data_IF_058119101434
#
_entry.id   IF_058119101434
#
_cell.length_a   1.000
_cell.length_b   1.000
_cell.length_c   1.000
_cell.angle_alpha   90.00
_cell.angle_beta   90.00
_cell.angle_gamma   90.00
#
_symmetry.space_group_name_H-M   'P 1'
#
loop_
_entity.id
_entity.type
_entity.pdbx_description
1 polymer ?
#
# COMPACT_ATOMS: atom_id res chain seq x y z
N UNK A 1 -3.59 3.66 -8.21
CA UNK A 1 -4.47 4.71 -6.84
C UNK A 1 -5.17 5.17 -7.68
N UNK A 2 -6.36 5.04 -6.18
CA UNK A 2 -7.85 6.21 -6.64
C UNK A 2 -7.78 7.48 -6.57
N UNK A 3 -6.15 7.89 -6.48
CA UNK A 3 -5.73 9.86 -6.62
C UNK A 3 -5.10 9.24 -7.84
N UNK A 4 -5.30 9.16 -8.36
CA UNK A 4 -4.48 9.17 -10.33
C UNK A 4 -3.39 8.86 -10.42
N UNK A 5 -2.96 7.79 -9.34
CA UNK A 5 -1.15 7.32 -9.77
C UNK A 5 -1.68 5.87 -10.51
N UNK A 6 -1.01 5.86 -11.35
CA UNK A 6 -1.11 4.82 -11.97
C UNK A 6 -0.44 2.93 -11.95
N UNK A 7 -1.20 2.41 -11.17
CA UNK A 7 -0.65 1.26 -10.40
C UNK A 7 -1.00 -0.24 -11.00
N UNK A 8 -0.58 -1.09 -10.88
CA UNK A 8 -1.50 -2.52 -10.70
C UNK A 8 -2.48 -2.46 -9.61
N UNK A 9 -3.46 -3.78 -10.21
CA UNK A 9 -4.67 -3.93 -9.41
C UNK A 9 -4.19 -4.67 -8.18
N UNK A 10 -5.12 -4.65 -7.26
CA UNK A 10 -4.54 -5.00 -5.88
C UNK A 10 -4.41 -6.38 -5.63
N UNK A 11 -4.83 -7.16 -6.74
CA UNK A 11 -4.60 -8.51 -7.02
C UNK A 11 -3.45 -9.11 -7.77
N UNK A 12 -2.35 -8.47 -8.13
CA UNK A 12 -1.56 -8.29 -9.12
C UNK A 12 -0.31 -7.89 -8.15
N UNK A 13 -0.42 -6.94 -6.92
CA UNK A 13 0.76 -6.53 -5.99
C UNK A 13 0.80 -7.44 -5.17
N UNK A 14 2.18 -7.63 -5.07
CA UNK A 14 3.15 -9.24 -4.63
C UNK A 14 2.49 -9.06 -2.54
N UNK A 15 2.58 -8.08 -2.35
CA UNK A 15 2.32 -7.70 -0.90
C UNK A 15 0.98 -7.51 -0.49
N UNK A 16 -0.02 -7.77 -1.38
CA UNK A 16 -1.66 -7.81 -0.87
C UNK A 16 -1.89 -9.18 -0.54
N UNK A 17 -0.90 -10.33 -0.66
CA UNK A 17 -1.38 -12.12 -0.40
C UNK A 17 -0.17 -12.33 -0.03
N UNK A 18 1.31 -11.90 0.14
CA UNK A 18 2.45 -12.32 0.49
C UNK A 18 2.68 -11.60 1.67
N UNK A 19 3.47 -12.04 2.59
CA UNK A 19 4.03 -11.76 3.91
C UNK A 19 4.82 -11.15 3.48
N UNK A 20 6.02 -10.76 4.29
CA UNK A 20 7.69 -9.98 3.90
C UNK A 20 8.52 -11.38 3.77
N UNK A 21 8.52 -12.13 4.23
CA UNK A 21 9.38 -13.08 4.46
C UNK A 21 8.92 -14.05 2.83
N UNK A 22 7.68 -14.51 2.49
CA UNK A 22 7.36 -15.07 1.25
C UNK A 22 7.47 -14.15 0.16
N UNK A 23 7.57 -13.10 0.45
CA UNK A 23 8.44 -12.01 -0.95
C UNK A 23 9.47 -12.15 -1.42
N UNK A 24 10.38 -12.04 -0.13
CA UNK A 24 11.96 -12.54 -0.31
C UNK A 24 12.23 -13.71 -0.83
N UNK A 25 11.35 -15.14 -0.62
CA UNK A 25 11.22 -16.13 -0.99
C UNK A 25 11.37 -15.86 -2.23
N UNK A 26 9.73 -15.28 -2.95
CA UNK A 26 9.03 -15.52 -4.19
C UNK A 26 10.20 -14.29 -4.91
N UNK A 27 10.76 -13.89 -4.97
CA UNK A 27 12.11 -12.77 -5.78
C UNK A 27 13.51 -12.93 -5.71
N UNK A 28 13.66 -14.55 -4.86
CA UNK A 28 15.13 -15.40 -4.47
C UNK A 28 16.14 -14.55 -3.50
N UNK A 29 15.81 -13.51 -2.92
CA UNK A 29 16.40 -12.45 -2.06
C UNK A 29 16.60 -13.42 -0.89
N UNK A 30 18.18 -13.29 -0.47
CA UNK A 30 19.04 -13.71 0.92
C UNK A 30 18.04 -13.29 1.93
N UNK A 31 17.79 -11.75 1.95
CA UNK A 31 16.96 -10.88 2.77
C UNK A 31 15.94 -9.71 2.60
N UNK A 32 15.70 -9.40 2.82
CA UNK A 32 14.52 -8.26 2.43
C UNK A 32 14.09 -7.49 3.90
N UNK A 33 14.11 -6.33 3.53
CA UNK A 33 13.86 -5.12 4.30
C UNK A 33 12.91 -3.90 3.60
N UNK A 34 11.53 -3.58 4.08
CA UNK A 34 11.01 -2.33 3.94
C UNK A 34 10.97 -1.05 4.46
N UNK A 35 11.82 -0.23 3.80
CA UNK A 35 11.32 0.88 5.19
C UNK A 35 9.88 1.15 5.79
N UNK A 36 9.99 1.60 7.05
CA UNK A 36 9.22 1.68 7.96
C UNK A 36 8.23 3.05 7.90
N UNK A 37 6.95 3.14 7.59
CA UNK A 37 5.99 4.29 7.39
C UNK A 37 6.63 5.68 8.00
N UNK A 38 6.84 4.81 9.23
CA UNK A 38 7.46 6.41 10.20
C UNK A 38 8.58 6.89 9.42
N UNK A 39 9.31 5.50 9.35
CA UNK A 39 10.94 6.56 8.75
C UNK A 39 10.69 6.83 7.51
N UNK A 40 9.91 6.69 6.38
CA UNK A 40 9.78 7.45 4.96
C UNK A 40 9.10 8.53 5.39
N UNK A 41 8.22 9.09 6.52
CA UNK A 41 7.50 9.89 6.40
C UNK A 41 8.86 10.79 7.46
N UNK A 42 9.50 10.60 8.19
CA UNK A 42 10.59 11.33 9.10
C UNK A 42 11.81 11.85 7.85
N UNK A 43 11.99 10.72 6.53
CA UNK A 43 12.60 11.03 5.57
C UNK A 43 12.47 12.54 4.54
N UNK A 44 10.80 12.76 4.24
CA UNK A 44 10.69 13.60 4.07
C UNK A 44 10.60 14.97 4.72
N UNK A 45 10.34 14.89 5.54
CA UNK A 45 10.37 16.31 6.61
C UNK A 45 9.39 17.01 6.98
N UNK A 46 8.09 16.53 6.48
CA UNK A 46 6.85 17.35 6.48
C UNK A 46 5.91 16.38 7.35
N UNK A 47 4.87 17.39 7.96
CA UNK A 47 4.10 17.12 9.15
C UNK A 47 2.94 15.77 7.97
N UNK A 48 2.38 14.62 9.07
CA UNK A 48 1.94 12.92 8.89
C UNK A 48 0.81 13.72 8.00
N UNK A 49 0.10 14.84 8.45
CA UNK A 49 -1.10 15.02 8.13
C UNK A 49 -0.98 15.12 6.48
N UNK A 50 -0.10 15.68 6.36
CA UNK A 50 0.24 16.29 4.61
C UNK A 50 0.23 15.24 3.57
N UNK A 51 0.61 13.76 4.57
CA UNK A 51 0.57 12.55 3.17
C UNK A 51 -0.53 11.99 3.32
N UNK A 52 -1.03 11.57 2.24
CA UNK A 52 -1.78 10.62 1.88
C UNK A 52 -0.66 9.02 1.60
N UNK A 53 -1.06 8.25 2.55
CA UNK A 53 -0.53 6.45 2.77
C UNK A 53 -1.66 5.72 2.12
N UNK A 54 -2.12 5.99 1.75
CA UNK A 54 -2.95 5.22 1.39
C UNK A 54 -2.77 3.93 0.64
N UNK A 55 -1.78 3.60 -0.32
CA UNK A 55 -1.01 2.74 -0.88
C UNK A 55 -0.59 1.66 0.16
N UNK A 56 -0.17 2.45 1.11
CA UNK A 56 0.66 1.41 2.37
C UNK A 56 -0.30 0.91 3.31
N UNK A 57 -1.18 1.42 3.62
CA UNK A 57 -2.12 1.46 5.16
C UNK A 57 -3.52 1.47 4.38
N UNK A 58 -4.21 1.39 3.22
CA UNK A 58 -5.50 1.45 2.87
C UNK A 58 -6.17 2.53 3.20
N UNK A 59 -5.51 3.51 4.02
CA UNK A 59 -6.63 4.21 4.92
C UNK A 59 -6.76 5.66 3.86
N UNK A 60 -7.48 5.76 2.98
CA UNK A 60 -7.52 7.28 2.24
C UNK A 60 -7.91 8.30 3.19
N UNK A 61 -7.62 9.17 2.27
CA UNK A 61 -8.03 10.55 3.30
C UNK A 61 -9.36 11.40 2.65
N UNK A 62 -10.06 10.84 1.67
CA UNK A 62 -11.79 10.95 0.95
C UNK A 62 -12.10 9.96 0.62
N UNK A 63 -13.72 9.43 0.58
CA UNK A 63 -14.45 8.08 0.25
C UNK A 63 -13.98 7.70 -0.53
N UNK A 64 -13.58 6.39 -0.71
CA UNK A 64 -13.45 5.40 -2.17
C UNK A 64 -13.86 4.60 -2.28
N UNK A 65 -14.14 3.30 -3.55
CA UNK A 65 -14.96 2.57 -3.58
C UNK A 65 -14.31 1.28 -2.86
N UNK A 66 -14.94 0.64 -1.64
CA UNK A 66 -14.62 -0.43 -0.88
C UNK A 66 -14.98 -1.38 -1.35
N UNK A 67 -14.20 -2.53 -1.19
CA UNK A 67 -14.87 -3.85 -2.04
C UNK A 67 -16.30 -3.96 -1.51
N UNK A 68 -16.73 -3.75 -0.01
CA UNK A 68 -18.18 -3.69 0.57
C UNK A 68 -19.10 -2.78 -0.35
N UNK A 69 -18.74 -1.88 -0.69
CA UNK A 69 -19.83 -0.96 -1.68
C UNK A 69 -20.04 -1.56 -2.93
N UNK A 70 -18.88 -2.28 -3.73
CA UNK A 70 -19.02 -3.12 -4.73
C UNK A 70 -19.93 -4.04 -5.17
N UNK A 71 -19.85 -4.56 -3.70
CA UNK A 71 -20.85 -5.84 -3.66
C UNK A 71 -22.52 -5.41 -3.60
N UNK A 72 -22.63 -4.47 -2.55
CA UNK A 72 -23.51 -4.45 -2.04
C UNK A 72 -24.37 -3.34 -3.51
N UNK A 73 -24.26 -3.43 -4.98
CA UNK A 73 -24.48 -2.33 -5.78
C UNK A 73 -24.49 -3.42 -7.24
N UNK A 74 -24.69 -4.87 -6.62
CA UNK A 74 -24.73 -5.87 -8.09
C UNK A 74 -25.95 -6.80 -7.43
#
# INVERSE_FOLDING_TARGET
>A
CYLGVDMATREELIAARLSVEEIGRAIGADSIGYLSLEGLLRAIGLPHDRFCTACLTGQYPVPVPTVAAVVANR
#
